data_IF_984927517425
#
_entry.id   IF_984927517425
#
_cell.length_a   1.000
_cell.length_b   1.000
_cell.length_c   1.000
_cell.angle_alpha   90.00
_cell.angle_beta   90.00
_cell.angle_gamma   90.00
#
_symmetry.space_group_name_H-M   'P 1'
#
loop_
_entity.id
_entity.type
_entity.pdbx_description
1 polymer ?
#
# COMPACT_ATOMS: atom_id res chain seq x y z
N UNK A 1 10.08 14.57 10.29
CA UNK A 1 9.25 14.26 10.10
C UNK A 1 8.39 13.53 10.61
N UNK A 2 7.18 14.05 10.83
CA UNK A 2 5.61 13.11 11.60
C UNK A 2 4.76 12.59 10.00
N UNK A 3 5.08 10.67 10.56
CA UNK A 3 4.20 10.07 9.72
C UNK A 3 2.73 10.26 10.18
N UNK A 4 2.12 10.18 9.11
CA UNK A 4 0.91 10.25 8.85
C UNK A 4 0.16 9.02 10.09
N UNK A 5 -1.03 9.09 10.59
CA UNK A 5 -1.89 7.88 11.09
C UNK A 5 -2.29 6.81 10.41
N UNK A 6 -2.71 6.98 9.33
CA UNK A 6 -3.30 6.00 8.22
C UNK A 6 -2.45 5.92 7.08
N UNK A 7 -2.39 4.74 6.40
CA UNK A 7 -1.01 4.60 5.29
C UNK A 7 -1.65 3.46 4.56
N UNK A 8 -1.54 3.24 3.13
CA UNK A 8 -1.65 2.07 2.44
C UNK A 8 -0.50 2.03 1.62
N UNK A 9 -0.87 0.46 1.94
CA UNK A 9 0.19 -0.75 1.48
C UNK A 9 -0.45 -0.83 0.09
N UNK A 10 0.73 -0.61 -0.63
CA UNK A 10 0.36 -1.74 -2.14
C UNK A 10 0.71 -2.91 -2.21
N UNK A 11 0.92 -4.17 -2.97
CA UNK A 11 0.91 -5.16 -3.58
C UNK A 11 2.69 -5.63 -2.79
N UNK A 12 3.23 -4.80 -3.44
CA UNK A 12 5.13 -4.50 -2.79
C UNK A 12 5.59 -4.41 -1.60
N UNK A 13 4.45 -3.87 -0.67
CA UNK A 13 4.52 -3.43 0.43
C UNK A 13 4.23 -4.89 1.26
N UNK A 14 3.10 -5.62 0.90
CA UNK A 14 2.50 -6.59 1.29
C UNK A 14 3.04 -7.76 1.34
N UNK A 15 3.65 -8.03 0.24
CA UNK A 15 4.78 -9.02 -0.40
C UNK A 15 5.84 -8.97 0.53
N UNK A 16 6.06 -7.81 0.95
CA UNK A 16 7.47 -7.73 1.79
C UNK A 16 7.32 -7.69 3.15
N UNK A 17 6.39 -7.47 3.62
CA UNK A 17 5.96 -7.44 4.99
C UNK A 17 5.49 -8.78 5.93
N UNK A 18 4.92 -9.53 5.06
CA UNK A 18 4.86 -11.01 5.15
C UNK A 18 5.64 -11.92 5.15
N UNK A 19 6.86 -11.35 5.35
CA UNK A 19 8.25 -12.59 5.61
C UNK A 19 8.46 -12.46 6.99
N UNK A 20 8.68 -13.63 7.31
CA UNK A 20 9.61 -14.12 9.03
C UNK A 20 10.37 -13.26 9.49
N UNK A 21 11.16 -12.63 8.66
CA UNK A 21 12.27 -11.85 8.91
C UNK A 21 11.56 -10.35 9.10
N UNK A 22 10.70 -9.96 9.08
CA UNK A 22 9.61 -8.46 9.33
C UNK A 22 8.77 -8.48 9.64
N UNK A 23 8.25 -10.04 10.65
CA UNK A 23 7.07 -10.27 11.60
C UNK A 23 6.76 -8.96 12.44
N UNK A 24 8.22 -9.03 13.59
CA UNK A 24 8.28 -7.35 14.36
C UNK A 24 8.00 -6.36 13.55
N UNK A 25 8.39 -5.97 13.01
CA UNK A 25 8.20 -4.77 12.18
C UNK A 25 6.68 -4.61 11.76
N UNK A 26 6.11 -5.58 11.29
CA UNK A 26 4.46 -5.55 11.04
C UNK A 26 3.78 -5.46 12.15
N UNK A 27 4.12 -6.17 12.98
CA UNK A 27 3.33 -6.42 14.70
C UNK A 27 3.17 -4.65 15.18
N UNK A 28 4.36 -4.14 14.91
CA UNK A 28 4.67 -2.72 15.04
C UNK A 28 3.54 -1.97 14.19
N UNK A 29 4.12 -1.86 12.90
CA UNK A 29 3.35 -0.92 12.29
C UNK A 29 1.71 -1.26 12.41
N UNK A 30 1.38 -2.44 12.24
CA UNK A 30 -0.38 -2.77 12.86
C UNK A 30 -0.43 -1.85 14.56
N UNK A 31 0.60 -2.20 15.29
CA UNK A 31 0.24 -1.05 16.43
C UNK A 31 -0.20 -0.25 16.19
N UNK A 32 0.76 0.90 15.71
CA UNK A 32 1.31 2.17 15.71
C UNK A 32 0.37 3.14 14.58
N UNK A 33 -0.01 2.33 13.45
CA UNK A 33 -0.88 2.87 12.17
C UNK A 33 -2.00 2.08 12.01
N UNK A 34 -3.30 3.02 11.03
CA UNK A 34 -4.43 2.57 10.58
C UNK A 34 -3.75 1.83 8.96
N UNK A 35 -3.80 0.56 8.93
CA UNK A 35 -2.82 0.16 7.37
C UNK A 35 -4.01 -0.17 6.88
N UNK A 36 -4.39 0.18 5.45
CA UNK A 36 -5.14 0.36 4.51
C UNK A 36 -5.06 -0.83 3.66
N UNK A 37 -5.22 -1.66 2.76
CA UNK A 37 -4.76 -2.02 1.43
C UNK A 37 -5.81 -2.51 0.29
N UNK A 38 -6.22 -1.88 -0.77
CA UNK A 38 -6.20 -2.21 -1.41
C UNK A 38 -7.08 -3.39 -1.87
N UNK A 39 -8.75 -3.31 -2.54
CA UNK A 39 -8.81 -5.36 -2.74
C UNK A 39 -7.82 -5.81 -3.44
N UNK A 40 -7.54 -4.88 -4.58
CA UNK A 40 -6.63 -5.43 -5.92
C UNK A 40 -4.99 -5.52 -5.64
N UNK A 41 -4.85 -5.22 -4.34
CA UNK A 41 -3.30 -5.91 -3.95
C UNK A 41 -3.40 -6.83 -3.51
N UNK A 42 -4.53 -6.89 -2.60
CA UNK A 42 -4.85 -7.97 -1.73
C UNK A 42 -4.90 -9.30 -2.92
N UNK A 43 -5.92 -9.04 -4.21
CA UNK A 43 -5.47 -10.05 -5.23
C UNK A 43 -4.75 -10.42 -5.83
N UNK A 44 -3.16 -9.30 -6.06
CA UNK A 44 -1.99 -9.65 -6.23
C UNK A 44 -1.27 -10.55 -5.43
N UNK A 45 -1.59 -10.05 -4.13
CA UNK A 45 -0.66 -11.06 -3.11
C UNK A 45 -1.42 -12.38 -3.24
N UNK A 46 -2.55 -12.46 -3.17
CA UNK A 46 -3.17 -13.85 -3.26
C UNK A 46 -2.62 -14.89 -4.30
N UNK A 47 -2.32 -14.07 -5.40
CA UNK A 47 -1.80 -14.76 -6.65
C UNK A 47 -0.72 -15.13 -6.04
N UNK A 48 0.09 -14.53 -5.34
CA UNK A 48 1.74 -14.94 -5.13
C UNK A 48 1.45 -16.29 -4.04
N UNK A 49 0.18 -16.04 -3.16
CA UNK A 49 0.38 -17.25 -2.40
C UNK A 49 0.01 -18.51 -3.14
N UNK A 50 -1.20 -18.79 -3.95
CA UNK A 50 -1.64 -19.26 -4.54
C UNK A 50 -0.82 -20.06 -5.69
N UNK A 51 0.20 -19.21 -6.28
CA UNK A 51 1.44 -19.89 -7.17
C UNK A 51 2.62 -20.77 -6.14
N UNK A 52 2.34 -20.94 -4.70
CA UNK A 52 3.44 -21.38 -4.29
C UNK A 52 2.49 -22.64 -3.46
N UNK A 53 1.04 -22.74 -3.57
CA UNK A 53 0.20 -24.10 -3.19
C UNK A 53 -0.11 -23.60 -2.14
N UNK A 54 -0.13 -22.14 -1.13
CA UNK A 54 -0.99 -22.01 0.05
C UNK A 54 -2.61 -22.13 -0.05
N UNK A 55 -3.69 -22.20 0.94
CA UNK A 55 -4.57 -21.97 0.71
C UNK A 55 -4.89 -20.63 1.06
N UNK A 56 -5.33 -20.03 0.10
CA UNK A 56 -5.67 -18.35 -0.40
C UNK A 56 -6.67 -17.92 0.62
N UNK A 57 -8.04 -19.31 0.87
CA UNK A 57 -8.97 -18.72 1.35
C UNK A 57 -8.44 -18.08 3.29
N UNK A 58 -7.49 -18.86 3.86
CA UNK A 58 -6.61 -18.83 5.32
C UNK A 58 -5.98 -18.02 5.39
N UNK A 59 -5.08 -17.54 4.04
CA UNK A 59 -4.30 -16.34 3.75
C UNK A 59 -5.21 -14.95 3.92
N UNK A 60 -6.59 -14.81 3.14
CA UNK A 60 -7.45 -13.55 2.76
C UNK A 60 -7.84 -13.49 4.24
N UNK A 61 -7.91 -14.34 4.84
CA UNK A 61 -8.68 -14.48 6.61
C UNK A 61 -8.34 -13.57 7.40
N UNK A 62 -6.65 -13.69 7.34
CA UNK A 62 -5.31 -12.93 8.07
C UNK A 62 -5.45 -11.74 7.98
N UNK A 63 -5.62 -11.87 6.47
CA UNK A 63 -5.33 -10.11 5.86
C UNK A 63 -6.43 -9.28 6.17
N UNK A 64 -7.80 -9.90 6.46
CA UNK A 64 -9.00 -9.00 6.59
C UNK A 64 -9.12 -9.06 8.22
N UNK A 65 -8.63 -9.78 9.36
CA UNK A 65 -8.45 -9.46 10.39
C UNK A 65 -7.56 -8.23 10.90
N UNK A 66 -6.25 -8.25 10.14
CA UNK A 66 -5.20 -7.31 10.36
C UNK A 66 -5.32 -5.66 9.60
N UNK A 67 -5.62 -6.16 8.55
CA UNK A 67 -5.96 -4.75 7.75
C UNK A 67 -7.29 -4.25 7.14
N UNK A 68 -7.48 -3.16 7.17
CA UNK A 68 -8.54 -2.24 6.54
C UNK A 68 -8.58 -2.29 5.11
N UNK A 69 -9.87 -3.60 4.32
CA UNK A 69 -9.47 -3.96 2.78
C UNK A 69 -10.68 -2.93 2.40
N UNK A 70 -9.86 -1.74 1.15
CA UNK A 70 -10.41 -1.03 0.37
C UNK A 70 -11.19 -1.65 -0.91
N UNK A 71 -12.69 -1.37 -0.33
CA UNK A 71 -13.16 -2.28 -2.01
C UNK A 71 -12.77 -1.25 -3.35
N UNK A 72 -13.15 -2.13 -4.51
CA UNK A 72 -12.98 -1.23 -5.71
C UNK A 72 -14.52 -0.44 -5.92
N UNK A 73 -14.87 0.69 -5.73
CA UNK A 73 -15.86 1.69 -5.49
C UNK A 73 -16.15 2.33 -7.17
N UNK A 74 -17.49 2.50 -7.69
CA UNK A 74 -17.89 3.62 -8.27
C UNK A 74 -16.90 4.22 -8.48
N UNK A 75 -16.54 5.47 -7.26
CA UNK A 75 -15.70 6.65 -7.35
C UNK A 75 -14.76 6.61 -7.56
N UNK A 76 -13.65 5.39 -7.29
CA UNK A 76 -12.29 5.04 -7.59
C UNK A 76 -12.24 4.63 -8.75
N UNK A 77 -13.37 3.81 -9.92
CA UNK A 77 -13.12 3.83 -11.18
C UNK A 77 -13.23 4.77 -11.80
N UNK A 78 -14.09 6.20 -11.13
CA UNK A 78 -14.34 7.42 -12.29
C UNK A 78 -12.70 8.06 -11.63
N UNK A 79 -12.60 7.99 -10.46
CA UNK A 79 -11.36 8.87 -10.77
C UNK A 79 -10.25 8.24 -11.30
N UNK A 80 -10.09 7.10 -11.10
CA UNK A 80 -8.95 6.21 -11.74
C UNK A 80 -8.95 6.71 -13.42
N UNK A 81 -10.34 6.21 -14.11
CA UNK A 81 -10.31 6.37 -15.47
C UNK A 81 -9.82 8.08 -15.84
N UNK A 82 -10.31 9.21 -14.96
CA UNK A 82 -10.14 10.70 -15.17
C UNK A 82 -8.02 10.84 -15.13
N UNK A 83 -7.84 10.18 -14.09
CA UNK A 83 -6.31 10.15 -13.98
C UNK A 83 -5.72 9.52 -14.96
N UNK A 84 -5.81 8.59 -15.54
CA UNK A 84 -5.45 7.46 -16.15
C UNK A 84 -5.73 7.78 -17.57
N UNK A 85 -6.75 8.62 -18.27
CA UNK A 85 -6.81 9.48 -19.53
C UNK A 85 -5.69 10.48 -18.97
N UNK A 86 -5.62 11.28 -18.56
CA UNK A 86 -4.58 12.16 -18.38
C UNK A 86 -3.06 11.78 -18.95
N UNK A 87 -2.86 11.03 -18.15
CA UNK A 87 -1.57 10.06 -18.62
C UNK A 87 -1.64 9.49 -19.71
N UNK A 88 -2.22 9.10 -20.29
CA UNK A 88 -2.48 8.47 -21.72
C UNK A 88 -2.10 10.26 -22.79
N UNK A 89 -2.72 11.08 -22.16
CA UNK A 89 -2.52 12.07 -23.30
C UNK A 89 -1.13 12.43 -23.39
N UNK A 90 -0.56 12.28 -22.44
CA UNK A 90 1.16 12.85 -22.25
C UNK A 90 1.89 11.61 -22.49
N UNK A 91 1.25 10.48 -23.12
CA UNK A 91 1.92 9.41 -23.59
C UNK A 91 2.64 8.09 -22.39
N UNK A 92 1.88 8.78 -21.32
CA UNK A 92 2.70 7.91 -20.29
C UNK A 92 1.56 6.81 -19.98
N UNK A 93 1.78 5.32 -19.66
CA UNK A 93 1.31 4.30 -19.43
C UNK A 93 1.53 3.50 -18.24
N UNK A 94 0.47 3.27 -17.22
CA UNK A 94 0.75 2.77 -16.40
C UNK A 94 0.05 1.50 -16.16
N UNK A 95 0.32 0.34 -15.21
CA UNK A 95 -0.34 -0.26 -14.66
C UNK A 95 -1.57 -0.30 -14.63
N UNK A 96 -3.13 -0.93 -14.56
CA UNK A 96 -4.38 -0.42 -14.09
C UNK A 96 -3.90 -0.73 -12.60
N UNK A 97 -3.65 -1.21 -12.25
CA UNK A 97 -3.64 -1.68 -10.56
C UNK A 97 -3.15 -0.59 -10.10
N UNK A 98 -1.54 -0.37 -10.24
CA UNK A 98 -1.09 0.95 -9.95
C UNK A 98 -1.98 2.40 -9.87
N UNK A 99 -2.29 2.16 -11.04
CA UNK A 99 -3.39 3.45 -10.99
C UNK A 99 -4.54 3.20 -10.26
N UNK A 100 -4.90 2.65 -10.27
CA UNK A 100 -6.60 2.16 -9.26
C UNK A 100 -5.72 2.40 -7.45
N UNK A 101 -4.46 1.94 -7.44
CA UNK A 101 -3.79 2.19 -6.27
C UNK A 101 -3.62 3.39 -5.78
N UNK A 102 -2.66 4.38 -6.73
CA UNK A 102 -2.72 6.09 -6.90
C UNK A 102 -4.18 6.61 -6.36
N UNK A 103 -4.88 6.01 -7.02
CA UNK A 103 -6.58 7.12 -6.77
C UNK A 103 -6.55 6.74 -5.63
N UNK A 104 -7.25 5.44 -4.96
CA UNK A 104 -7.06 5.22 -3.17
C UNK A 104 -6.33 6.13 -2.90
N UNK A 105 -5.39 5.97 -2.66
CA UNK A 105 -4.63 6.94 -1.62
C UNK A 105 -4.83 8.61 -2.03
N UNK A 106 -4.68 8.71 -2.89
CA UNK A 106 -4.92 10.58 -3.69
C UNK A 106 -6.22 11.15 -3.14
N UNK A 107 -7.18 9.66 -3.49
CA UNK A 107 -8.60 9.80 -2.82
C UNK A 107 -8.42 10.37 -1.42
N UNK A 108 -8.33 9.40 -0.86
CA UNK A 108 -8.57 9.31 0.49
C UNK A 108 -6.85 10.13 1.61
N UNK A 109 -6.27 10.44 0.82
CA UNK A 109 -5.39 11.55 1.51
C UNK A 109 -4.67 10.98 2.18
N UNK A 110 -3.91 9.69 1.88
CA UNK A 110 -3.16 8.36 2.82
C UNK A 110 -1.85 8.55 2.11
N UNK A 111 -0.75 8.35 2.78
CA UNK A 111 0.63 7.96 2.71
C UNK A 111 0.55 6.84 1.66
N UNK A 112 1.14 6.40 0.86
CA UNK A 112 1.43 5.31 -0.05
C UNK A 112 2.74 4.54 0.67
N UNK A 113 2.85 3.59 0.91
CA UNK A 113 4.07 2.76 1.18
C UNK A 113 3.91 1.97 0.52
N UNK A 114 5.27 2.22 -0.69
CA UNK A 114 5.51 0.95 -1.47
C UNK A 114 7.11 0.31 -1.65
N UNK A 115 7.33 -0.57 -2.38
CA UNK A 115 8.69 -1.29 -2.30
C UNK A 115 9.25 -0.60 -3.91
N UNK A 116 8.37 0.07 -4.15
CA UNK A 116 8.89 0.57 -6.26
C UNK A 116 7.95 2.13 -6.21
N UNK A 117 9.00 2.82 -5.83
CA UNK A 117 8.07 3.97 -5.90
C UNK A 117 8.36 3.93 -6.97
N UNK A 118 9.13 4.09 -8.44
CA UNK A 118 9.05 4.18 -10.10
C UNK A 118 7.54 4.47 -10.47
N UNK A 119 7.23 2.77 -10.08
CA UNK A 119 6.13 2.77 -10.68
C UNK A 119 4.92 3.77 -10.64
N UNK A 120 4.92 4.33 -9.72
CA UNK A 120 3.76 5.65 -8.72
C UNK A 120 4.00 7.08 -9.60
N UNK A 121 5.70 7.30 -9.94
CA UNK A 121 6.30 8.37 -9.79
C UNK A 121 5.43 9.58 -10.60
N UNK A 122 4.77 9.03 -12.13
CA UNK A 122 4.06 9.81 -13.08
C UNK A 122 2.44 10.01 -12.49
N UNK A 123 2.16 9.81 -10.65
CA UNK A 123 1.11 9.91 -10.16
C UNK A 123 1.18 10.94 -9.45
N UNK A 124 2.32 11.57 -8.82
CA UNK A 124 2.72 12.87 -7.34
C UNK A 124 2.47 14.01 -8.30
N UNK A 125 2.52 13.89 -9.49
CA UNK A 125 1.70 15.34 -10.20
C UNK A 125 0.29 15.68 -9.90
N UNK A 126 -0.86 14.33 -9.33
CA UNK A 126 -2.01 14.17 -9.01
C UNK A 126 -2.21 14.20 -7.74
N UNK A 127 -1.40 14.64 -6.89
CA UNK A 127 -1.40 14.51 -5.24
C UNK A 127 -1.52 13.93 -4.73
N UNK A 128 -0.64 12.40 -5.22
CA UNK A 128 -0.28 11.52 -4.49
C UNK A 128 1.15 11.78 -3.66
N UNK A 129 1.05 10.95 -2.34
CA UNK A 129 1.90 10.91 -1.35
C UNK A 129 2.63 10.11 -1.52
N UNK A 130 3.98 9.46 -1.38
CA UNK A 130 4.36 7.92 -0.86
C UNK A 130 5.95 7.84 -0.58
N UNK A 131 6.22 7.36 -0.02
CA UNK A 131 7.38 6.76 0.51
C UNK A 131 7.78 5.43 0.27
N UNK A 132 9.05 5.16 0.17
CA UNK A 132 9.75 3.77 0.01
C UNK A 132 9.41 2.92 1.31
N UNK A 133 9.49 2.09 1.19
CA UNK A 133 8.87 0.79 2.25
C UNK A 133 10.20 0.74 3.26
N UNK A 134 11.04 0.32 2.82
CA UNK A 134 12.52 0.56 3.68
C UNK A 134 13.02 1.50 4.62
N UNK A 135 12.31 2.72 3.83
CA UNK A 135 12.73 4.09 4.52
C UNK A 135 11.35 4.31 5.66
N UNK A 136 10.53 3.98 5.13
CA UNK A 136 9.00 3.85 6.27
C UNK A 136 9.39 3.04 7.56
N UNK A 137 10.18 1.66 7.07
CA UNK A 137 10.66 0.80 8.07
C UNK A 137 11.37 1.46 9.51
N UNK A 138 12.50 2.35 8.68
CA UNK A 138 13.36 3.07 9.57
C UNK A 138 12.75 3.89 10.48
N UNK A 139 11.78 4.92 10.04
CA UNK A 139 11.03 6.05 10.36
C UNK A 139 10.40 5.47 11.51
N UNK A 140 9.94 4.06 11.18
CA UNK A 140 9.12 3.45 12.41
C UNK A 140 9.93 2.71 13.60
N UNK A 141 11.12 2.55 13.19
CA UNK A 141 11.92 1.76 14.35
C UNK A 141 12.39 3.21 14.99
N UNK A 142 12.97 4.20 14.35
CA UNK A 142 13.27 5.40 15.35
C UNK A 142 12.13 6.07 15.89
N UNK A 143 10.76 5.60 15.74
CA UNK A 143 9.51 6.41 16.75
C UNK A 143 10.11 5.04 17.78
N UNK A 144 10.10 4.39 17.80
CA UNK A 144 9.56 3.43 18.86
C UNK A 144 10.93 3.47 19.79
N UNK A 145 12.58 3.71 19.09
CA UNK A 145 13.39 3.85 20.18
C UNK A 145 13.11 5.27 20.73
N UNK A 146 12.64 6.42 20.16
CA UNK A 146 12.79 7.23 20.81
C UNK A 146 11.52 7.52 21.96
N UNK A 147 10.47 6.41 22.00
CA UNK A 147 9.13 5.82 22.79
C UNK A 147 9.80 5.52 24.10
N UNK A 148 10.70 4.64 23.54
CA UNK A 148 11.58 4.31 25.14
C UNK A 148 12.38 5.02 25.56
N UNK A 149 12.75 5.70 24.93
CA UNK A 149 13.68 6.47 25.92
C UNK A 149 13.23 7.93 26.49
N UNK A 150 11.79 7.88 26.42
CA UNK A 150 11.05 9.11 27.22
C UNK A 150 11.00 8.11 28.30
#
# INVERSE_FOLDING_TARGET
MTLPDSILFDATSLIKMHTASRRRLLEVTLAKFNVFVPIISIYKYLVSKAYINRKIENEFKVLKEIYTILPLTEEIVLHGAKIEAKLLKKGLRLEVDDVLTGAFAIKHRMLLVTADQDRYKPLTEFGLDMMELDYFLKEVERMVEEELKA
#
